data_IF_061153333270
#
_entry.id   IF_061153333270
#
_cell.length_a   1.000
_cell.length_b   1.000
_cell.length_c   1.000
_cell.angle_alpha   90.00
_cell.angle_beta   90.00
_cell.angle_gamma   90.00
#
_symmetry.space_group_name_H-M   'P 1'
#
loop_
_entity.id
_entity.type
_entity.pdbx_description
1 polymer ?
#
# COMPACT_ATOMS: atom_id res chain seq x y z
N UNK A 1 -1.06 0.22 16.56
CA UNK A 1 -1.53 1.49 16.54
C UNK A 1 -2.18 2.96 15.58
N UNK A 2 -2.83 3.03 15.88
CA UNK A 2 -3.66 4.04 15.08
C UNK A 2 -3.49 4.96 14.91
N UNK A 3 -3.97 5.92 13.27
CA UNK A 3 -3.36 7.58 13.07
C UNK A 3 -4.67 8.08 14.20
N UNK A 4 -4.47 9.57 14.11
CA UNK A 4 -4.98 10.30 15.01
C UNK A 4 -5.19 11.90 14.47
N UNK A 5 -6.10 12.13 14.34
CA UNK A 5 -6.28 13.62 13.24
C UNK A 5 -6.94 14.22 14.83
N UNK A 6 -6.43 15.71 15.05
CA UNK A 6 -7.37 16.75 16.53
C UNK A 6 -8.22 17.53 15.30
N UNK A 7 -9.48 17.75 15.27
CA UNK A 7 -10.34 18.03 14.83
C UNK A 7 -11.04 19.69 15.30
N UNK A 8 -10.33 19.90 16.75
CA UNK A 8 -10.85 21.24 17.59
C UNK A 8 -11.86 20.49 18.40
N UNK A 9 -12.98 19.65 18.04
CA UNK A 9 -13.86 19.37 19.07
C UNK A 9 -14.03 17.73 19.10
N UNK A 10 -12.36 17.25 18.69
CA UNK A 10 -12.77 16.14 19.60
C UNK A 10 -10.98 15.73 18.41
N UNK A 11 -10.91 14.27 19.15
CA UNK A 11 -10.30 13.26 18.27
C UNK A 11 -11.20 12.48 16.77
N UNK A 12 -9.97 12.21 15.33
CA UNK A 12 -10.67 11.80 14.34
C UNK A 12 -9.14 10.07 14.50
N UNK A 13 -9.84 8.94 14.83
CA UNK A 13 -9.00 8.20 15.07
C UNK A 13 -8.92 7.29 14.20
N UNK A 14 -8.00 6.79 13.12
CA UNK A 14 -8.32 6.05 12.17
C UNK A 14 -7.60 4.49 11.98
N UNK A 15 -8.41 3.28 11.85
CA UNK A 15 -7.91 2.28 11.92
C UNK A 15 -6.74 2.06 10.90
N UNK A 16 -5.27 1.22 11.30
CA UNK A 16 -4.28 0.99 10.03
C UNK A 16 -5.28 0.15 9.12
N UNK A 17 -6.07 -1.05 9.31
CA UNK A 17 -6.82 -1.71 8.53
C UNK A 17 -7.78 -0.82 7.38
N UNK A 18 -7.99 0.35 7.95
CA UNK A 18 -8.74 1.54 6.29
C UNK A 18 -7.77 2.34 5.59
N UNK A 19 -6.82 2.46 6.35
CA UNK A 19 -4.91 2.63 5.51
C UNK A 19 -5.27 1.81 4.71
N UNK A 20 -4.44 0.47 5.08
CA UNK A 20 -4.65 -0.23 3.96
C UNK A 20 -4.95 -0.82 3.25
N UNK A 21 -6.84 -0.67 3.57
CA UNK A 21 -7.48 -1.24 2.37
C UNK A 21 -7.21 0.01 1.03
N UNK A 22 -7.91 1.41 1.52
CA UNK A 22 -7.30 2.14 0.38
C UNK A 22 -6.57 2.81 0.02
N UNK A 23 -5.14 2.24 0.68
CA UNK A 23 -3.85 2.32 -0.36
C UNK A 23 -3.53 1.15 -1.01
N UNK A 24 -4.25 -0.46 -0.66
CA UNK A 24 -3.84 -1.05 -1.87
C UNK A 24 -4.99 -0.90 -3.00
N UNK A 25 -6.19 -0.29 -2.85
CA UNK A 25 -6.68 -0.14 -4.09
C UNK A 25 -6.21 0.86 -4.94
N UNK A 26 -5.63 1.93 -4.13
CA UNK A 26 -4.80 2.75 -4.88
C UNK A 26 -3.51 2.40 -5.88
N UNK A 27 -3.01 1.22 -5.17
CA UNK A 27 -2.14 0.59 -5.53
C UNK A 27 -2.44 -0.23 -6.85
N UNK A 28 -3.68 -0.92 -6.96
CA UNK A 28 -3.87 -1.89 -8.19
C UNK A 28 -4.63 -0.90 -9.19
N UNK A 29 -4.66 0.34 -9.37
CA UNK A 29 -5.11 1.26 -9.77
C UNK A 29 -3.72 2.01 -10.58
N UNK A 30 -2.97 1.59 -10.26
CA UNK A 30 -1.46 2.06 -11.29
C UNK A 30 -1.15 1.37 -11.81
N UNK A 31 -0.75 1.66 -13.56
CA UNK A 31 -0.46 1.05 -14.10
C UNK A 31 0.90 -0.08 -14.34
N UNK A 32 0.94 -1.26 -14.24
CA UNK A 32 2.36 -1.98 -14.81
C UNK A 32 1.67 -2.98 -13.13
N UNK A 33 1.07 -2.50 -12.22
CA UNK A 33 0.83 -3.02 -10.98
C UNK A 33 -0.34 -4.26 -11.27
N UNK A 34 -0.50 -5.62 -11.58
CA UNK A 34 -0.96 -6.70 -11.27
C UNK A 34 -2.27 -6.49 -10.57
N UNK A 35 -1.28 -6.18 -9.31
CA UNK A 35 -2.15 -6.67 -8.06
C UNK A 35 -1.14 -6.46 -6.57
N UNK A 36 -1.97 -6.55 -5.20
CA UNK A 36 -0.60 -6.79 -4.23
C UNK A 36 -0.64 -8.03 -4.05
N UNK A 37 0.63 -9.04 -3.29
CA UNK A 37 0.84 -10.54 -3.20
C UNK A 37 0.73 -10.60 -1.79
N UNK A 38 0.58 -11.84 -0.70
CA UNK A 38 1.04 -12.24 0.19
C UNK A 38 1.77 -13.54 0.23
N UNK A 39 2.78 -13.57 1.12
CA UNK A 39 3.13 -14.85 1.07
C UNK A 39 3.43 -15.64 2.03
N UNK A 40 3.29 -16.91 1.51
CA UNK A 40 2.75 -18.07 2.81
C UNK A 40 4.18 -18.54 3.38
N UNK A 41 3.94 -17.87 4.91
CA UNK A 41 5.42 -18.11 5.88
C UNK A 41 5.91 -19.28 5.77
N UNK A 42 4.73 -20.46 5.27
CA UNK A 42 4.65 -21.83 5.64
C UNK A 42 5.45 -22.31 4.54
N UNK A 43 5.33 -22.07 3.21
CA UNK A 43 5.39 -22.32 1.89
C UNK A 43 7.01 -21.64 1.05
N UNK A 44 6.71 -20.20 1.19
CA UNK A 44 7.50 -19.77 0.55
C UNK A 44 6.85 -19.07 -0.51
N UNK A 45 5.68 -19.13 -0.84
CA UNK A 45 4.83 -19.23 -1.63
C UNK A 45 4.61 -17.59 -2.07
N UNK A 46 4.32 -17.43 -2.64
CA UNK A 46 3.57 -16.06 -3.43
C UNK A 46 2.62 -16.26 -3.81
N UNK A 47 1.30 -15.53 -3.20
CA UNK A 47 0.30 -15.55 -3.86
C UNK A 47 -0.50 -14.09 -4.47
N UNK A 48 -1.44 -14.07 -5.60
CA UNK A 48 -1.75 -12.87 -5.57
C UNK A 48 -3.25 -12.33 -5.14
N UNK A 49 -3.11 -11.84 -4.19
CA UNK A 49 -4.25 -11.51 -3.70
C UNK A 49 -5.71 -11.05 -4.30
N UNK A 50 -6.54 -11.60 -3.76
CA UNK A 50 -7.66 -11.12 -4.42
C UNK A 50 -8.00 -9.62 -4.12
N UNK A 51 -8.82 -9.10 -4.78
CA UNK A 51 -9.80 -7.76 -4.26
C UNK A 51 -9.99 -7.03 -2.83
N UNK A 52 -10.93 -8.28 -2.28
CA UNK A 52 -11.35 -8.21 -1.02
C UNK A 52 -10.43 -8.40 0.29
N UNK A 53 -8.78 -8.73 -0.19
CA UNK A 53 -7.94 -9.08 0.40
C UNK A 53 -7.06 -8.30 0.21
N UNK A 54 -6.68 -6.96 -0.60
CA UNK A 54 -5.79 -6.47 -0.95
C UNK A 54 -4.72 -5.76 0.25
N UNK A 55 -5.48 -5.74 1.81
CA UNK A 55 -4.98 -5.30 2.68
C UNK A 55 -3.74 -6.32 3.46
N UNK A 56 -3.89 -7.45 2.81
CA UNK A 56 -3.18 -8.16 3.25
C UNK A 56 -1.89 -8.52 3.06
N UNK A 57 -1.27 -7.84 1.37
CA UNK A 57 -0.38 -7.05 1.28
C UNK A 57 0.31 -5.87 1.34
N UNK A 58 -0.31 -5.61 2.36
CA UNK A 58 0.58 -4.14 2.95
C UNK A 58 0.38 -4.33 4.27
N UNK A 59 1.70 -3.41 4.56
CA UNK A 59 2.10 -3.28 6.16
C UNK A 59 2.04 -2.14 6.74
N UNK A 60 1.11 -1.76 7.24
CA UNK A 60 1.22 0.15 7.45
C UNK A 60 1.43 -0.27 9.21
N UNK A 61 2.57 0.80 9.22
CA UNK A 61 2.98 1.40 10.63
C UNK A 61 2.65 3.05 10.86
N UNK A 62 1.92 3.30 12.16
CA UNK A 62 1.91 4.92 12.66
C UNK A 62 3.02 5.19 13.34
N UNK A 63 3.67 5.43 12.98
CA UNK A 63 5.24 6.12 13.67
C UNK A 63 4.74 7.33 15.19
N UNK A 64 5.25 7.41 16.05
CA UNK A 64 5.40 8.19 17.06
C UNK A 64 5.05 9.44 16.84
N UNK A 65 5.21 10.16 15.58
CA UNK A 65 5.18 11.53 15.37
C UNK A 65 4.06 11.29 14.58
N UNK A 66 3.28 10.31 14.60
CA UNK A 66 1.93 10.31 14.35
C UNK A 66 1.86 10.42 12.33
N UNK A 67 3.12 9.78 11.87
CA UNK A 67 3.04 9.67 10.30
C UNK A 67 2.62 8.31 10.02
N UNK A 68 2.67 7.88 8.55
CA UNK A 68 2.38 6.73 8.44
C UNK A 68 3.57 6.49 7.97
N UNK A 69 3.85 4.83 7.76
CA UNK A 69 4.82 4.14 6.90
C UNK A 69 4.29 3.01 6.14
N UNK A 70 4.47 2.60 4.84
CA UNK A 70 4.05 1.54 4.39
C UNK A 70 4.90 1.12 3.27
N UNK A 71 4.56 -0.59 3.63
CA UNK A 71 5.10 -1.40 2.69
C UNK A 71 4.83 -2.47 2.14
N UNK A 72 4.35 -1.94 0.60
CA UNK A 72 3.92 -2.98 -0.19
C UNK A 72 4.46 -4.05 -1.14
N UNK A 73 3.94 -5.12 -0.97
CA UNK A 73 4.40 -6.83 -1.64
C UNK A 73 3.50 -6.53 -2.66
N UNK A 74 3.89 -6.31 -4.20
CA UNK A 74 3.07 -6.21 -5.63
C UNK A 74 3.41 -7.38 -6.47
N UNK A 75 2.85 -7.64 -7.18
CA UNK A 75 2.99 -8.08 -8.54
C UNK A 75 2.84 -7.26 -9.40
N UNK A 76 3.83 -7.56 -10.70
CA UNK A 76 4.18 -6.36 -11.64
C UNK A 76 3.95 -7.43 -12.96
N UNK A 77 3.74 -6.49 -14.41
CA UNK A 77 3.27 -7.19 -15.28
C UNK A 77 4.70 -7.83 -16.23
N UNK A 78 5.04 -8.40 -16.70
CA UNK A 78 6.29 -8.64 -17.48
C UNK A 78 6.49 -7.14 -18.45
N UNK A 79 7.97 -7.35 -18.45
CA UNK A 79 8.07 -6.55 -19.31
C UNK A 79 8.33 -5.06 -19.11
N UNK A 80 7.66 -4.23 -17.98
CA UNK A 80 7.71 -3.57 -17.44
C UNK A 80 9.02 -2.52 -16.65
N UNK A 81 8.75 -1.46 -16.67
CA UNK A 81 9.97 -0.91 -15.95
C UNK A 81 9.94 -1.04 -14.90
N UNK A 82 10.57 -1.38 -14.05
CA UNK A 82 10.19 -1.27 -12.31
C UNK A 82 10.33 -0.17 -11.78
N UNK A 83 11.64 0.56 -12.46
CA UNK A 83 12.05 1.73 -11.40
C UNK A 83 10.89 2.93 -11.89
N UNK A 84 10.37 3.12 -12.83
CA UNK A 84 9.25 3.85 -13.25
C UNK A 84 8.06 3.83 -12.60
N UNK A 85 7.69 2.45 -12.80
CA UNK A 85 6.36 1.91 -12.28
C UNK A 85 6.34 2.46 -10.32
N UNK A 86 7.56 1.90 -9.82
CA UNK A 86 8.25 2.22 -8.67
C UNK A 86 7.57 4.05 -8.22
N UNK A 87 8.63 5.10 -9.14
CA UNK A 87 8.26 6.02 -9.16
C UNK A 87 6.59 6.53 -8.98
N UNK A 88 6.02 6.41 -10.06
CA UNK A 88 4.57 6.81 -10.21
C UNK A 88 3.69 6.46 -9.08
N UNK A 89 4.08 5.17 -8.67
CA UNK A 89 3.20 4.29 -7.40
C UNK A 89 3.45 5.25 -6.11
N UNK A 90 5.09 5.33 -5.98
CA UNK A 90 4.95 6.58 -4.75
C UNK A 90 4.18 7.72 -4.50
N UNK A 91 4.51 8.35 -5.94
CA UNK A 91 3.48 9.85 -6.02
C UNK A 91 2.12 9.59 -5.78
N UNK A 92 1.87 8.41 -6.61
CA UNK A 92 -0.20 8.71 -6.61
C UNK A 92 -0.29 8.06 -4.93
N UNK A 93 0.36 7.27 -4.40
CA UNK A 93 0.05 6.28 -2.70
C UNK A 93 0.21 7.65 -2.34
N UNK A 94 1.13 8.75 -2.27
CA UNK A 94 1.65 9.38 -1.21
C UNK A 94 0.60 10.45 -1.49
N UNK A 95 0.40 10.93 -2.53
CA UNK A 95 -1.01 12.23 -2.90
C UNK A 95 -2.41 11.64 -2.34
N UNK A 96 -2.58 10.41 -3.32
CA UNK A 96 -4.25 9.81 -2.18
C UNK A 96 -4.17 9.89 -0.77
N UNK A 97 -3.28 8.88 -0.48
CA UNK A 97 -3.33 8.49 0.91
C UNK A 97 -3.08 9.73 1.95
N UNK A 98 -2.68 10.76 1.58
CA UNK A 98 -2.02 11.97 2.61
C UNK A 98 -3.78 13.05 2.40
N UNK A 99 -4.06 12.60 1.27
CA UNK A 99 -5.78 13.25 0.98
C UNK A 99 -6.98 12.88 1.41
N UNK A 100 -6.72 11.34 1.53
CA UNK A 100 -7.81 10.61 2.69
C UNK A 100 -7.46 10.40 3.60
N UNK A 101 -6.29 10.80 4.61
CA UNK A 101 -6.06 10.24 5.72
C UNK A 101 -5.99 11.97 6.57
N UNK A 102 -5.52 12.73 6.10
CA UNK A 102 -5.30 13.89 6.68
C UNK A 102 -3.49 13.87 7.46
N UNK A 103 -3.21 12.89 7.39
CA UNK A 103 -2.00 12.47 7.87
C UNK A 103 -0.66 12.54 6.79
N UNK A 104 0.30 12.93 7.38
CA UNK A 104 1.56 12.56 6.54
C UNK A 104 2.62 11.15 6.39
N UNK A 105 2.74 10.79 5.23
CA UNK A 105 3.37 9.42 4.95
C UNK A 105 4.82 9.85 4.77
N UNK A 106 5.66 9.46 6.00
CA UNK A 106 6.56 9.22 5.97
C UNK A 106 8.03 8.64 5.29
N UNK A 107 7.45 7.09 5.05
CA UNK A 107 8.00 6.51 4.09
C UNK A 107 7.22 5.82 2.96
N UNK A 108 7.72 4.54 2.11
CA UNK A 108 6.78 4.15 1.36
C UNK A 108 7.61 2.98 0.68
N UNK A 109 8.26 1.98 0.82
CA UNK A 109 8.95 0.66 -0.04
C UNK A 109 7.74 -0.37 -0.18
N UNK A 110 8.38 -0.48 -1.55
CA UNK A 110 7.76 -1.70 -2.55
C UNK A 110 8.46 -2.59 -3.02
N UNK A 111 7.97 -3.60 -2.54
CA UNK A 111 8.63 -5.06 -2.36
C UNK A 111 7.92 -5.75 -3.85
N UNK A 112 8.86 -5.81 -4.85
CA UNK A 112 8.02 -6.84 -6.12
C UNK A 112 8.40 -8.03 -5.54
N UNK A 113 7.43 -8.57 -5.27
CA UNK A 113 7.38 -10.31 -4.99
C UNK A 113 7.31 -10.92 -6.43
N UNK A 114 6.64 -11.01 -7.84
CA UNK A 114 6.66 -11.44 -8.93
C UNK A 114 6.22 -10.97 -10.04
N UNK A 115 6.59 -11.23 -11.02
CA UNK A 115 6.23 -10.63 -12.43
C UNK A 115 5.52 -12.20 -13.32
N UNK A 116 4.13 -11.13 -13.75
CA UNK A 116 3.25 -11.72 -14.58
C UNK A 116 3.22 -11.04 -15.86
N UNK A 117 2.92 -11.96 -16.81
CA UNK A 117 2.58 -12.10 -18.48
C UNK A 117 1.46 -11.29 -18.51
N UNK A 118 0.82 -10.19 -19.14
CA UNK A 118 -0.78 -9.88 -19.67
C UNK A 118 -0.68 -10.90 -20.66
N UNK A 119 -1.78 -11.46 -21.16
CA UNK A 119 -2.64 -11.57 -21.35
C UNK A 119 -3.68 -11.04 -22.59
#
# INVERSE_FOLDING_TARGET
MNGRIDSGLGQIVIDTDVIATYAGSVAVECFGIIGMAAISMKDGLVKLLRIDSLKHGISVKITDDNKIRLNFHVIVAYGVNISTIADKHVNNVKYKVEAFTGMEIEKINIMVEGVRAID
#
